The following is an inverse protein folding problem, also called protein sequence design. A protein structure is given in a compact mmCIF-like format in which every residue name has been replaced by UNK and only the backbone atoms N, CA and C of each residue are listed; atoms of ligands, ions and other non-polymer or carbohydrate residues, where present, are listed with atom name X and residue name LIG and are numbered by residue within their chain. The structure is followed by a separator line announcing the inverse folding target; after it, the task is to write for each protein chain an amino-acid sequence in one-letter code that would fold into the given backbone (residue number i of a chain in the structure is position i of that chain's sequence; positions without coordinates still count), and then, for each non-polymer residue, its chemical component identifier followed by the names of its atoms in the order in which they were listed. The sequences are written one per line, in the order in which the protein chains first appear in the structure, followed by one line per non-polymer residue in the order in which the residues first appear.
data_IF_877931884458
#
_entry.id   IF_877931884458
#
_cell.length_a   1.000
_cell.length_b   1.000
_cell.length_c   1.000
_cell.angle_alpha   90.00
_cell.angle_beta   90.00
_cell.angle_gamma   90.00
#
_symmetry.space_group_name_H-M   'P 1'
#
loop_
_entity.id
_entity.type
_entity.pdbx_description
1 polymer ?
#
# COMPACT_ATOMS: atom_id res chain seq x y z
N UNK A 1 -72.57 29.34 27.31
CA UNK A 1 -71.90 28.38 25.94
C UNK A 1 -72.58 28.71 24.56
N UNK A 2 -70.83 28.98 23.95
CA UNK A 2 -71.39 29.04 22.48
C UNK A 2 -69.86 28.61 21.61
N UNK A 3 -70.66 27.55 20.03
CA UNK A 3 -69.33 27.01 19.35
C UNK A 3 -68.93 27.84 19.35
N UNK A 4 -67.52 27.29 19.06
CA UNK A 4 -66.41 27.71 18.00
C UNK A 4 -66.15 26.91 17.00
N UNK A 5 -66.57 27.10 15.47
CA UNK A 5 -66.31 26.09 15.03
C UNK A 5 -64.89 26.30 14.07
N UNK A 6 -64.46 25.10 14.20
CA UNK A 6 -63.28 24.96 13.56
C UNK A 6 -62.83 25.25 11.84
N UNK A 7 -62.04 25.84 11.43
CA UNK A 7 -61.93 26.15 10.36
C UNK A 7 -60.72 25.41 9.91
N UNK A 8 -60.12 24.33 8.94
CA UNK A 8 -59.29 23.42 8.58
C UNK A 8 -58.65 23.95 7.85
N UNK A 9 -57.22 24.39 7.28
CA UNK A 9 -56.55 24.67 6.30
C UNK A 9 -55.56 23.83 6.36
N UNK A 10 -55.74 23.16 4.99
CA UNK A 10 -54.80 22.07 4.22
C UNK A 10 -53.48 22.49 3.67
N UNK A 11 -52.73 22.80 4.00
CA UNK A 11 -51.09 22.79 2.92
C UNK A 11 -50.59 21.86 2.97
N UNK A 12 -50.46 21.17 1.59
CA UNK A 12 -49.90 20.07 1.14
C UNK A 12 -48.29 20.43 0.74
N UNK A 13 -47.73 20.17 1.53
CA UNK A 13 -46.15 20.05 1.27
C UNK A 13 -45.86 18.39 1.26
N UNK A 14 -44.97 18.62 -0.15
CA UNK A 14 -44.44 17.01 -0.56
C UNK A 14 -43.45 17.09 -0.20
N UNK A 15 -42.97 16.46 0.72
CA UNK A 15 -42.01 16.49 1.68
C UNK A 15 -41.25 14.61 0.25
N UNK A 16 -39.71 14.77 0.44
CA UNK A 16 -39.06 14.21 -0.86
C UNK A 16 -38.78 13.17 0.37
N UNK A 17 -39.33 12.41 0.85
CA UNK A 17 -38.90 11.03 1.56
C UNK A 17 -36.75 10.22 0.79
N UNK A 18 -36.70 10.91 1.15
CA UNK A 18 -35.47 10.10 1.06
C UNK A 18 -35.48 8.54 1.68
N UNK A 19 -35.20 7.53 0.75
CA UNK A 19 -34.89 6.02 0.80
C UNK A 19 -34.03 5.83 2.11
N UNK A 20 -34.67 5.69 3.70
CA UNK A 20 -34.10 5.34 4.70
C UNK A 20 -33.40 3.81 4.60
N UNK A 21 -32.15 3.78 4.51
CA UNK A 21 -31.69 2.47 4.34
C UNK A 21 -31.52 1.91 5.91
N UNK A 22 -32.38 1.03 6.23
CA UNK A 22 -32.66 0.55 7.09
C UNK A 22 -31.40 -0.18 7.63
N UNK A 23 -30.47 0.14 8.47
CA UNK A 23 -29.82 -0.51 9.40
C UNK A 23 -30.60 -1.61 10.28
N UNK A 24 -31.07 -2.51 9.61
CA UNK A 24 -31.12 -3.67 10.64
C UNK A 24 -29.87 -4.17 11.73
N UNK A 25 -30.11 -3.79 13.20
CA UNK A 25 -28.97 -3.95 13.91
C UNK A 25 -29.52 -5.63 13.75
N UNK A 26 -28.41 -6.69 13.23
CA UNK A 26 -28.52 -7.95 13.10
C UNK A 26 -28.30 -8.49 14.12
N UNK A 27 -29.32 -8.65 15.26
CA UNK A 27 -29.25 -9.14 16.49
C UNK A 27 -29.03 -10.60 16.58
N UNK A 28 -27.53 -10.65 17.03
CA UNK A 28 -27.29 -12.46 17.01
C UNK A 28 -27.05 -12.49 18.58
N UNK A 29 -27.19 -13.60 19.41
CA UNK A 29 -26.40 -13.96 20.55
C UNK A 29 -25.18 -14.80 20.07
N UNK A 30 -23.95 -14.04 20.76
CA UNK A 30 -22.91 -14.61 20.35
C UNK A 30 -22.78 -16.38 20.46
N UNK A 31 -23.45 -16.54 21.44
CA UNK A 31 -23.28 -17.81 22.30
C UNK A 31 -23.94 -19.15 21.28
N UNK A 32 -24.87 -18.38 19.95
CA UNK A 32 -25.20 -19.61 19.00
C UNK A 32 -24.13 -19.54 17.92
N UNK A 33 -22.97 -18.92 18.13
CA UNK A 33 -22.29 -18.81 17.27
C UNK A 33 -20.70 -19.02 18.03
N UNK A 34 -20.65 -20.03 19.31
CA UNK A 34 -19.82 -20.59 20.15
C UNK A 34 -19.72 -22.21 19.55
N UNK A 35 -18.48 -22.67 19.91
CA UNK A 35 -18.49 -24.37 20.21
C UNK A 35 -18.27 -25.08 21.36
N UNK A 36 -19.19 -25.21 22.03
CA UNK A 36 -18.76 -25.67 23.29
C UNK A 36 -18.01 -26.68 23.77
N UNK A 37 -16.90 -26.20 24.64
CA UNK A 37 -15.78 -27.34 25.13
C UNK A 37 -14.13 -26.95 23.87
N UNK A 38 -14.33 -25.94 23.32
CA UNK A 38 -12.83 -25.66 22.47
C UNK A 38 -12.49 -24.14 22.28
N UNK A 39 -11.61 -24.11 22.98
CA UNK A 39 -11.10 -22.97 23.23
C UNK A 39 -9.85 -22.10 22.35
N UNK A 40 -10.27 -20.69 21.66
CA UNK A 40 -9.04 -20.30 21.28
C UNK A 40 -8.50 -18.73 21.85
N UNK A 41 -7.20 -18.62 21.48
CA UNK A 41 -6.66 -17.58 22.33
C UNK A 41 -6.40 -16.66 20.81
N UNK A 42 -7.64 -15.38 21.65
CA UNK A 42 -7.47 -14.39 21.27
C UNK A 42 -6.17 -13.28 21.02
N UNK A 43 -5.72 -13.08 20.19
CA UNK A 43 -4.76 -11.95 20.37
C UNK A 43 -4.82 -10.68 20.08
N UNK A 44 -4.88 -9.56 20.68
CA UNK A 44 -5.38 -8.48 20.11
C UNK A 44 -4.33 -7.49 20.57
N UNK A 45 -3.42 -7.00 19.06
CA UNK A 45 -2.36 -6.00 19.52
C UNK A 45 -2.63 -4.41 19.00
N UNK A 46 -1.76 -3.57 20.12
CA UNK A 46 -2.97 -2.09 20.07
C UNK A 46 -1.24 -0.85 20.50
N UNK A 47 -1.47 -0.42 19.77
CA UNK A 47 -0.65 1.35 20.51
C UNK A 47 -1.68 2.59 20.75
N UNK A 48 -1.77 2.59 22.21
CA UNK A 48 -2.80 3.45 22.65
C UNK A 48 -4.27 2.91 22.50
N UNK A 49 -5.07 3.83 21.52
CA UNK A 49 -6.08 3.40 21.30
C UNK A 49 -6.64 2.99 19.57
N UNK A 50 -5.75 2.53 19.49
CA UNK A 50 -5.34 1.92 17.76
C UNK A 50 -5.14 0.52 18.06
N UNK A 51 -6.11 0.06 17.52
CA UNK A 51 -6.34 -1.66 17.31
C UNK A 51 -5.15 -1.85 16.10
N UNK A 52 -4.12 -2.46 15.97
CA UNK A 52 -3.09 -2.68 14.98
C UNK A 52 -3.48 -4.75 14.24
N UNK A 53 -3.35 -5.51 14.72
CA UNK A 53 -4.11 -6.52 14.24
C UNK A 53 -4.97 -7.19 15.45
N UNK A 54 -5.26 -8.08 14.85
CA UNK A 54 -6.46 -8.96 15.81
C UNK A 54 -6.48 -10.60 15.43
N UNK A 55 -5.93 -11.89 16.15
CA UNK A 55 -5.62 -12.78 15.61
C UNK A 55 -6.01 -13.63 16.38
N UNK A 56 -6.62 -14.88 16.67
CA UNK A 56 -7.18 -16.30 17.09
C UNK A 56 -6.04 -17.73 16.69
N UNK A 57 -5.75 -17.55 17.76
CA UNK A 57 -4.64 -18.85 17.44
C UNK A 57 -5.71 -19.92 18.10
N UNK A 58 -4.77 -21.21 17.30
CA UNK A 58 -5.83 -22.45 17.39
C UNK A 58 -7.25 -22.41 16.19
N UNK A 59 -7.93 -21.25 16.08
CA UNK A 59 -8.55 -21.24 14.66
C UNK A 59 -9.13 -21.68 13.53
N UNK A 60 -7.55 -21.68 12.74
CA UNK A 60 -7.85 -22.64 11.98
C UNK A 60 -6.34 -23.29 11.77
N UNK A 61 -6.48 -24.51 11.29
CA UNK A 61 -5.17 -25.43 11.11
C UNK A 61 -4.32 -24.76 10.88
N UNK A 62 -3.04 -25.03 11.15
CA UNK A 62 -1.46 -24.43 11.02
C UNK A 62 -1.49 -22.82 11.72
N UNK A 63 -2.19 -22.61 12.33
CA UNK A 63 -2.26 -21.39 12.89
C UNK A 63 -2.55 -21.45 14.66
N UNK A 64 -0.79 -22.53 15.22
CA UNK A 64 -0.97 -22.63 16.50
C UNK A 64 -0.01 -21.92 17.14
N UNK A 65 0.26 -21.03 16.86
CA UNK A 65 1.16 -19.72 17.28
C UNK A 65 0.93 -18.60 17.19
N UNK A 66 1.24 -17.45 17.83
CA UNK A 66 1.81 -16.39 17.76
C UNK A 66 2.78 -15.90 17.76
N UNK A 67 3.58 -15.14 16.52
CA UNK A 67 4.69 -14.35 16.89
C UNK A 67 4.77 -13.68 16.73
N UNK A 68 6.32 -12.21 17.26
CA UNK A 68 6.88 -12.01 16.96
C UNK A 68 8.16 -11.74 16.16
N UNK A 69 8.25 -10.38 15.49
CA UNK A 69 9.73 -10.71 14.71
C UNK A 69 9.89 -9.48 13.73
N UNK A 70 10.89 -9.99 12.80
CA UNK A 70 11.26 -9.24 11.73
C UNK A 70 11.40 -9.67 10.39
N UNK A 71 10.80 -11.16 10.38
CA UNK A 71 10.44 -12.20 9.43
C UNK A 71 9.02 -12.08 8.74
N UNK A 72 8.72 -12.26 7.57
CA UNK A 72 7.67 -12.38 6.73
C UNK A 72 6.25 -13.24 7.61
N UNK A 73 7.18 -14.38 8.36
CA UNK A 73 6.36 -15.21 8.96
C UNK A 73 5.94 -14.74 10.20
N UNK A 74 6.41 -13.74 10.87
CA UNK A 74 5.82 -13.27 12.19
C UNK A 74 4.12 -12.72 12.07
N UNK A 75 3.75 -13.46 13.34
CA UNK A 75 2.25 -13.00 12.99
C UNK A 75 1.68 -11.08 13.44
N UNK A 76 3.15 -10.51 13.92
CA UNK A 76 3.22 -9.31 14.25
C UNK A 76 4.72 -8.47 14.12
N UNK A 77 5.10 -7.58 13.04
CA UNK A 77 6.22 -7.01 12.97
C UNK A 77 7.00 -6.47 14.09
N UNK A 78 8.05 -6.93 14.84
CA UNK A 78 8.86 -6.12 16.01
C UNK A 78 9.99 -6.31 15.85
N UNK A 79 10.77 -5.08 15.93
CA UNK A 79 12.30 -4.78 16.35
C UNK A 79 13.20 -6.06 16.56
N UNK A 80 14.22 -6.80 16.16
CA UNK A 80 15.21 -7.68 16.31
C UNK A 80 15.69 -7.02 17.91
N UNK A 81 16.17 -5.26 17.86
CA UNK A 81 16.94 -5.26 19.01
C UNK A 81 15.57 -5.18 20.19
N UNK A 82 14.45 -5.53 20.09
CA UNK A 82 13.51 -5.49 20.82
C UNK A 82 13.14 -6.95 21.53
N UNK A 83 13.54 -7.82 21.03
CA UNK A 83 13.50 -8.99 21.23
C UNK A 83 14.00 -10.61 21.59
N UNK A 84 14.00 -10.78 22.77
CA UNK A 84 15.49 -12.10 23.35
C UNK A 84 15.61 -12.79 22.16
N UNK A 85 16.69 -13.10 21.87
CA UNK A 85 17.03 -14.16 20.94
C UNK A 85 16.86 -13.35 19.04
N UNK A 86 16.94 -12.10 18.98
CA UNK A 86 16.91 -11.38 18.35
C UNK A 86 16.38 -11.07 16.27
N UNK A 87 15.38 -12.93 16.55
CA UNK A 87 14.62 -12.47 15.01
C UNK A 87 13.36 -13.00 15.13
N UNK A 88 12.98 -13.92 16.22
CA UNK A 88 11.56 -14.86 16.65
C UNK A 88 11.38 -14.97 17.93
N UNK A 89 10.26 -14.40 18.44
CA UNK A 89 9.26 -14.73 19.83
C UNK A 89 8.29 -15.34 19.75
N UNK A 90 7.75 -16.35 20.08
CA UNK A 90 6.44 -17.03 20.33
C UNK A 90 5.68 -16.46 21.03
N UNK A 91 4.85 -15.25 20.96
CA UNK A 91 4.04 -14.37 22.39
C UNK A 91 2.88 -15.48 22.64
N UNK A 92 2.61 -16.04 21.68
CA UNK A 92 1.05 -17.31 22.06
C UNK A 92 1.34 -18.92 21.46
N UNK A 93 1.07 -19.54 21.85
CA UNK A 93 1.57 -20.69 21.24
C UNK A 93 0.24 -22.18 22.02
N UNK A 94 0.14 -22.81 21.17
CA UNK A 94 -1.03 -24.24 21.14
C UNK A 94 0.20 -25.14 21.87
N UNK A 95 -0.66 -25.73 22.57
CA UNK A 95 -0.02 -27.44 23.21
C UNK A 95 -1.02 -27.98 24.13
N UNK A 96 -1.86 -28.82 22.47
CA UNK A 96 -3.28 -29.78 22.86
C UNK A 96 -4.24 -28.65 22.91
N UNK A 97 -5.23 -28.96 23.82
CA UNK A 97 -6.54 -27.98 23.79
C UNK A 97 -5.95 -27.05 24.85
N UNK A 98 -4.54 -26.42 25.35
CA UNK A 98 -4.37 -25.18 26.21
C UNK A 98 -3.61 -24.45 25.12
N UNK A 99 -3.56 -23.36 26.14
CA UNK A 99 -2.38 -22.10 25.58
C UNK A 99 -1.75 -21.90 26.65
N UNK A 100 -0.33 -21.10 26.18
CA UNK A 100 0.55 -20.37 26.63
C UNK A 100 1.31 -19.51 26.32
N UNK A 101 1.24 -18.87 27.27
CA UNK A 101 1.55 -17.17 27.28
C UNK A 101 3.06 -17.46 27.31
N UNK A 102 3.78 -16.76 26.55
CA UNK A 102 5.47 -16.33 26.80
C UNK A 102 5.84 -14.98 27.30
N UNK A 103 6.49 -14.46 27.95
CA UNK A 103 6.99 -13.11 28.02
C UNK A 103 8.47 -12.98 28.71
N UNK A 104 8.62 -11.41 28.54
CA UNK A 104 10.39 -11.49 28.39
C UNK A 104 10.32 -10.68 30.15
N UNK A 105 11.53 -10.53 31.05
CA UNK A 105 11.67 -9.59 31.62
C UNK A 105 11.39 -7.99 31.59
N UNK A 106 11.53 -8.02 30.19
CA UNK A 106 11.16 -6.35 29.63
C UNK A 106 9.63 -6.03 29.37
N UNK A 107 8.61 -7.19 29.12
CA UNK A 107 7.38 -6.56 29.26
C UNK A 107 6.64 -6.89 30.57
N UNK A 108 5.59 -5.81 31.02
CA UNK A 108 4.89 -5.18 31.86
C UNK A 108 3.52 -5.66 31.57
N UNK A 109 2.90 -5.74 32.48
CA UNK A 109 1.13 -6.53 33.06
C UNK A 109 0.53 -7.25 33.97
N UNK A 110 -0.57 -7.82 33.36
CA UNK A 110 -1.07 -8.41 34.19
C UNK A 110 -1.76 -9.56 33.75
N UNK A 111 -2.32 -10.49 34.32
CA UNK A 111 -2.99 -11.97 33.97
C UNK A 111 -4.23 -11.75 35.04
N UNK A 112 -5.68 -12.03 34.69
CA UNK A 112 -6.66 -11.82 35.26
C UNK A 112 -7.59 -13.38 35.39
N UNK A 113 -7.72 -14.21 35.68
CA UNK A 113 -8.01 -15.36 35.79
C UNK A 113 -9.63 -15.65 36.87
N UNK A 114 -10.31 -16.25 37.22
CA UNK A 114 -11.49 -16.80 38.25
C UNK A 114 -11.65 -15.57 39.23
N UNK A 115 -11.89 -14.36 38.89
CA UNK A 115 -11.18 -12.64 39.67
C UNK A 115 -10.70 -12.56 40.39
N UNK A 116 -9.54 -13.10 40.18
CA UNK A 116 -8.09 -13.13 40.26
C UNK A 116 -6.87 -12.48 39.35
N UNK A 117 -6.36 -11.35 39.85
CA UNK A 117 -5.13 -10.60 39.32
C UNK A 117 -3.94 -10.95 39.80
N UNK A 118 -3.26 -10.85 38.98
CA UNK A 118 -1.47 -11.55 39.24
C UNK A 118 -0.38 -10.57 38.05
N UNK A 119 0.14 -9.65 38.21
CA UNK A 119 1.18 -9.33 37.55
C UNK A 119 2.66 -10.17 37.27
N UNK A 120 2.37 -10.18 35.60
CA UNK A 120 4.27 -11.00 35.07
C UNK A 120 5.07 -11.22 36.22
N UNK A 121 5.46 -10.27 36.95
CA UNK A 121 6.50 -10.54 37.61
C UNK A 121 6.37 -11.72 39.25
N UNK A 122 4.81 -11.19 39.66
CA UNK A 122 4.03 -12.15 40.71
C UNK A 122 4.25 -13.60 40.13
N UNK A 123 3.93 -13.72 38.78
CA UNK A 123 3.77 -15.40 38.21
C UNK A 123 4.97 -15.76 38.68
N UNK A 124 5.99 -15.19 38.06
CA UNK A 124 7.57 -15.73 38.05
C UNK A 124 7.98 -15.92 39.71
N UNK A 125 8.18 -15.14 40.69
CA UNK A 125 7.90 -15.77 41.89
C UNK A 125 7.15 -16.14 42.50
N UNK A 126 6.49 -16.74 42.33
CA UNK A 126 5.47 -17.76 42.52
C UNK A 126 5.58 -19.05 41.90
N UNK A 127 6.42 -19.05 41.34
CA UNK A 127 6.47 -20.23 40.62
C UNK A 127 5.72 -20.84 39.30
N UNK A 128 4.80 -20.10 39.35
CA UNK A 128 3.44 -20.01 37.84
C UNK A 128 4.09 -20.33 37.06
N UNK A 129 5.09 -19.48 36.20
CA UNK A 129 5.56 -18.64 35.14
C UNK A 129 6.86 -20.37 35.33
N UNK A 130 6.57 -21.13 34.07
CA UNK A 130 7.80 -21.90 33.70
C UNK A 130 9.38 -21.07 33.49
N UNK A 131 10.46 -21.08 33.95
CA UNK A 131 11.47 -20.06 32.94
C UNK A 131 11.97 -21.39 31.14
N UNK A 132 12.14 -20.77 30.59
CA UNK A 132 12.45 -20.82 29.07
C UNK A 132 13.55 -20.12 28.74
N UNK A 133 14.56 -20.36 27.47
CA UNK A 133 15.06 -20.30 26.66
C UNK A 133 14.15 -18.41 26.45
N UNK A 134 15.33 -16.90 26.57
CA UNK A 134 14.31 -15.64 26.40
C UNK A 134 13.59 -15.38 27.33
N UNK A 135 13.02 -15.86 28.24
CA UNK A 135 11.81 -15.68 29.21
C UNK A 135 11.15 -16.54 29.70
N UNK A 136 9.57 -16.34 30.20
CA UNK A 136 9.20 -17.09 30.99
C UNK A 136 7.60 -17.86 30.18
N UNK A 137 6.71 -18.99 30.53
CA UNK A 137 5.94 -19.33 29.91
C UNK A 137 4.96 -19.60 30.91
N UNK A 138 3.54 -18.80 31.16
CA UNK A 138 2.58 -19.05 31.07
C UNK A 138 1.94 -20.42 31.24
N UNK A 139 1.11 -21.25 31.45
CA UNK A 139 0.15 -21.69 30.98
C UNK A 139 -1.51 -20.91 31.13
N UNK A 140 -1.67 -20.50 30.06
CA UNK A 140 -3.42 -19.96 30.35
C UNK A 140 -4.77 -20.71 30.54
N UNK A 141 -5.18 -20.28 32.14
CA UNK A 141 -6.25 -20.72 32.04
C UNK A 141 -7.34 -20.63 31.12
N UNK A 142 -8.65 -21.40 31.28
CA UNK A 142 -9.66 -21.13 30.44
C UNK A 142 -10.62 -20.03 30.90
N UNK A 143 -10.48 -19.23 30.21
CA UNK A 143 -11.54 -17.80 29.95
C UNK A 143 -10.60 -16.60 30.62
N UNK A 144 -9.39 -17.01 30.95
CA UNK A 144 -8.17 -16.04 31.12
C UNK A 144 -8.33 -14.84 30.27
N UNK A 145 -7.38 -13.73 30.69
CA UNK A 145 -7.38 -12.22 29.88
C UNK A 145 -5.69 -11.94 30.34
N UNK A 146 -4.99 -11.95 29.72
CA UNK A 146 -3.53 -11.14 30.20
C UNK A 146 -3.25 -9.84 29.19
N UNK A 147 -2.90 -8.64 30.43
CA UNK A 147 -2.65 -7.94 29.15
C UNK A 147 -0.69 -7.92 29.27
N UNK A 148 -0.15 -7.56 28.18
CA UNK A 148 1.37 -7.53 28.21
C UNK A 148 1.94 -5.66 27.41
N UNK A 149 2.60 -5.05 28.14
CA UNK A 149 3.02 -3.90 27.37
C UNK A 149 4.57 -4.12 27.23
N UNK A 150 4.96 -3.68 25.86
CA UNK A 150 6.41 -3.53 25.38
C UNK A 150 6.42 -2.68 24.47
N UNK A 151 7.45 -1.31 25.23
CA UNK A 151 7.88 -0.31 24.48
C UNK A 151 6.70 0.72 24.35
N UNK A 152 5.84 1.28 23.26
CA UNK A 152 4.49 1.65 22.99
C UNK A 152 3.21 0.33 22.85
N UNK A 153 3.77 -0.72 22.49
CA UNK A 153 2.77 -1.40 22.29
C UNK A 153 2.22 -2.40 23.31
N UNK A 154 0.92 -2.80 23.14
CA UNK A 154 0.18 -3.24 24.12
C UNK A 154 -0.31 -4.93 23.36
N UNK A 155 -0.25 -5.81 24.49
CA UNK A 155 -0.91 -7.41 23.36
C UNK A 155 -1.46 -7.57 24.56
N UNK A 156 -2.99 -7.61 23.97
CA UNK A 156 -4.48 -8.49 25.03
C UNK A 156 -4.48 -9.76 24.38
N UNK A 157 -4.39 -10.78 25.70
CA UNK A 157 -4.48 -12.09 25.06
C UNK A 157 -5.41 -12.74 25.82
N UNK A 158 -6.45 -13.27 25.10
CA UNK A 158 -8.08 -14.12 25.78
C UNK A 158 -8.12 -14.99 25.29
N UNK A 159 -8.41 -16.10 26.58
CA UNK A 159 -8.79 -17.29 26.39
C UNK A 159 -10.34 -17.53 26.35
N UNK A 160 -10.69 -17.60 24.60
CA UNK A 160 -12.11 -17.36 24.58
C UNK A 160 -12.34 -18.76 23.97
N UNK A 161 -14.32 -18.91 24.29
CA UNK A 161 -14.91 -19.67 23.42
C UNK A 161 -14.40 -19.72 22.42
N UNK A 162 -14.34 -20.76 20.85
CA UNK A 162 -14.29 -21.00 19.68
C UNK A 162 -15.26 -20.62 18.93
N UNK A 163 -15.07 -19.56 18.15
CA UNK A 163 -16.37 -19.39 17.43
C UNK A 163 -15.95 -20.31 16.28
N UNK A 164 -17.69 -20.76 16.10
CA UNK A 164 -18.18 -21.98 15.08
C UNK A 164 -18.46 -21.22 13.36
N UNK A 165 -17.43 -21.74 12.67
CA UNK A 165 -17.54 -21.22 11.51
C UNK A 165 -19.38 -21.20 10.74
N UNK A 166 -19.97 -20.43 11.15
CA UNK A 166 -21.40 -20.39 10.17
C UNK A 166 -20.98 -20.18 8.47
N UNK A 167 -20.78 -21.26 7.85
CA UNK A 167 -20.32 -20.81 6.17
C UNK A 167 -21.98 -20.27 5.52
N UNK A 168 -21.85 -18.89 6.33
CA UNK A 168 -23.13 -18.50 5.04
C UNK A 168 -22.47 -18.43 3.70
N UNK A 169 -23.27 -19.20 2.60
CA UNK A 169 -23.66 -18.90 1.14
C UNK A 169 -22.73 -17.21 0.93
N UNK A 170 -21.67 -17.26 0.03
CA UNK A 170 -21.44 -15.60 0.01
C UNK A 170 -21.87 -15.40 -0.64
N UNK A 171 -23.13 -14.32 0.04
CA UNK A 171 -23.71 -13.33 -1.27
C UNK A 171 -23.04 -12.23 -2.20
N UNK A 172 -22.66 -12.98 -3.24
CA UNK A 172 -21.86 -11.82 -3.66
C UNK A 172 -22.45 -10.87 -3.92
N UNK A 173 -22.03 -9.29 -3.54
CA UNK A 173 -22.46 -7.80 -3.13
C UNK A 173 -22.74 -7.83 -5.13
N UNK A 174 -24.18 -8.35 -5.58
CA UNK A 174 -24.25 -7.74 -6.73
C UNK A 174 -23.88 -6.45 -7.82
N UNK A 175 -24.28 -5.51 -6.69
CA UNK A 175 -24.30 -4.24 -6.91
C UNK A 175 -22.73 -3.92 -7.15
N UNK A 176 -21.65 -4.28 -6.02
CA UNK A 176 -20.26 -4.42 -5.76
C UNK A 176 -19.56 -4.96 -7.57
N UNK A 177 -20.24 -6.03 -7.93
CA UNK A 177 -19.60 -6.98 -9.13
C UNK A 177 -20.14 -6.52 -10.42
N UNK A 178 -21.57 -5.80 -10.43
CA UNK A 178 -22.12 -4.80 -11.51
C UNK A 178 -20.87 -3.41 -12.08
N UNK A 179 -20.84 -2.71 -10.71
CA UNK A 179 -20.17 -1.68 -10.88
C UNK A 179 -18.33 -1.81 -11.21
N UNK A 180 -17.63 -3.41 -10.55
CA UNK A 180 -16.89 -3.77 -11.07
C UNK A 180 -16.10 -4.50 -12.51
N UNK A 181 -17.34 -4.79 -12.75
CA UNK A 181 -17.80 -5.54 -14.37
C UNK A 181 -18.24 -4.45 -15.27
N UNK A 182 -18.89 -2.95 -14.71
CA UNK A 182 -19.14 -2.05 -15.86
C UNK A 182 -17.61 -0.90 -16.01
N UNK A 183 -16.61 -1.14 -14.87
CA UNK A 183 -15.26 -0.67 -14.64
C UNK A 183 -14.23 -1.02 -15.60
N UNK A 184 -14.66 -2.21 -15.85
CA UNK A 184 -13.78 -3.34 -16.32
C UNK A 184 -14.05 -3.53 -17.76
N UNK A 185 -15.37 -3.13 -18.39
CA UNK A 185 -15.70 -3.28 -19.51
C UNK A 185 -15.06 -1.63 -20.00
N UNK A 186 -15.51 -0.87 -19.12
CA UNK A 186 -14.90 0.69 -19.91
C UNK A 186 -13.66 0.82 -20.39
N UNK A 187 -12.73 0.17 -19.20
CA UNK A 187 -11.52 0.57 -19.42
C UNK A 187 -10.56 -1.23 -20.30
N UNK A 188 -11.43 -2.02 -20.42
CA UNK A 188 -11.00 -2.73 -21.56
C UNK A 188 -11.72 -2.39 -23.01
N UNK A 189 -12.22 -1.51 -22.91
CA UNK A 189 -13.00 -0.50 -24.68
C UNK A 189 -11.83 0.56 -24.69
N UNK A 190 -11.54 1.30 -23.49
CA UNK A 190 -10.32 1.79 -23.66
C UNK A 190 -8.84 1.28 -24.30
N UNK A 191 -8.53 0.47 -23.70
CA UNK A 191 -7.47 -0.34 -23.92
C UNK A 191 -7.54 -1.03 -25.25
N UNK A 192 -8.68 -1.66 -25.67
CA UNK A 192 -8.35 -1.46 -27.12
C UNK A 192 -8.55 -1.16 -27.87
N UNK A 193 -8.98 0.54 -27.77
CA UNK A 193 -8.62 1.21 -29.12
C UNK A 193 -7.27 1.98 -28.77
N UNK A 194 -6.60 1.32 -27.72
CA UNK A 194 -5.48 2.35 -27.72
C UNK A 194 -4.32 0.83 -28.26
N UNK A 195 -4.56 0.12 -28.22
CA UNK A 195 -4.64 -1.28 -29.33
C UNK A 195 -4.83 -1.52 -30.56
N UNK A 196 -5.30 -0.53 -31.04
CA UNK A 196 -6.14 -0.52 -32.36
C UNK A 196 -5.89 1.05 -33.27
N UNK A 197 -4.66 1.79 -32.26
CA UNK A 197 -3.67 2.57 -33.26
C UNK A 197 -2.72 2.36 -33.56
N UNK A 198 -2.46 2.40 -34.92
CA UNK A 198 -1.35 1.26 -35.78
C UNK A 198 -0.03 2.73 -35.14
N UNK A 199 1.22 2.27 -34.90
CA UNK A 199 2.52 2.47 -34.45
C UNK A 199 2.80 3.56 -35.32
N UNK A 200 2.35 4.01 -36.95
CA UNK A 200 2.37 4.49 -37.77
C UNK A 200 1.77 5.85 -37.43
N UNK A 201 0.41 5.61 -37.08
CA UNK A 201 -0.32 6.87 -36.60
C UNK A 201 0.19 7.56 -35.28
N UNK A 202 1.15 6.90 -34.45
CA UNK A 202 1.74 7.34 -33.31
C UNK A 202 2.96 8.23 -33.78
N UNK A 203 3.66 7.75 -34.90
CA UNK A 203 4.92 8.36 -35.35
C UNK A 203 4.49 9.31 -36.29
N UNK A 204 3.59 9.92 -36.66
CA UNK A 204 3.16 11.07 -37.79
C UNK A 204 2.43 11.83 -36.74
N UNK A 205 3.35 12.84 -35.79
CA UNK A 205 3.55 13.76 -34.62
C UNK A 205 5.03 14.05 -34.32
N UNK A 206 5.68 13.62 -35.01
CA UNK A 206 7.19 14.27 -34.53
C UNK A 206 7.83 14.90 -35.45
N UNK A 207 8.27 14.67 -36.84
CA UNK A 207 8.86 15.11 -37.71
C UNK A 207 7.75 16.34 -38.09
N UNK A 208 6.40 16.45 -38.67
CA UNK A 208 5.71 17.60 -39.03
C UNK A 208 5.63 18.51 -37.97
N UNK A 209 5.72 18.27 -36.41
CA UNK A 209 5.69 19.06 -35.65
C UNK A 209 7.22 19.41 -35.25
N UNK A 210 8.53 19.14 -35.89
CA UNK A 210 9.23 19.90 -36.09
C UNK A 210 9.34 20.82 -37.51
N UNK A 211 9.08 19.48 -38.42
CA UNK A 211 8.75 20.91 -39.54
C UNK A 211 8.14 22.14 -39.53
N UNK A 212 6.88 21.95 -39.30
CA UNK A 212 6.23 23.38 -39.00
C UNK A 212 6.72 24.29 -37.70
N UNK A 213 7.16 24.35 -37.13
CA UNK A 213 8.20 24.95 -35.82
C UNK A 213 8.59 26.24 -36.24
N UNK A 214 7.80 27.11 -36.65
CA UNK A 214 8.66 28.54 -36.90
C UNK A 214 9.76 28.94 -36.19
N UNK A 215 9.72 28.51 -34.59
CA UNK A 215 10.53 29.38 -33.69
C UNK A 215 12.22 28.41 -33.71
N UNK A 216 12.46 27.67 -34.70
CA UNK A 216 14.15 27.08 -35.28
C UNK A 216 14.48 28.35 -35.46
N UNK A 217 14.31 29.42 -36.25
CA UNK A 217 14.88 30.54 -36.55
C UNK A 217 15.56 31.70 -35.62
N UNK A 218 15.60 31.48 -34.32
CA UNK A 218 15.32 32.08 -33.18
C UNK A 218 16.88 31.59 -32.78
N UNK A 219 17.40 30.08 -33.18
CA UNK A 219 18.25 29.40 -31.89
C UNK A 219 19.47 29.87 -32.86
N UNK A 220 20.07 29.87 -34.03
CA UNK A 220 20.81 30.50 -34.49
C UNK A 220 20.72 31.54 -35.32
N UNK A 221 21.13 32.63 -34.01
CA UNK A 221 20.95 34.32 -34.61
C UNK A 221 22.76 34.57 -34.49
N UNK A 222 23.39 34.37 -36.09
CA UNK A 222 24.74 34.68 -35.68
C UNK A 222 25.77 35.96 -34.71
N UNK A 223 26.51 36.19 -34.46
CA UNK A 223 26.91 37.73 -34.00
C UNK A 223 27.11 38.50 -35.29
N UNK A 224 26.54 40.02 -34.60
CA UNK A 224 26.49 41.19 -35.41
C UNK A 224 28.17 41.77 -34.87
N UNK A 225 28.93 41.43 -35.88
CA UNK A 225 30.37 42.20 -36.12
C UNK A 225 30.15 43.31 -35.47
N UNK A 226 30.62 44.11 -34.28
CA UNK A 226 30.25 45.40 -34.43
C UNK A 226 31.12 46.50 -35.17
N UNK A 227 31.10 47.63 -35.65
CA UNK A 227 31.68 48.67 -36.68
C UNK A 227 32.76 49.12 -36.37
N UNK A 228 33.96 48.55 -37.02
CA UNK A 228 35.52 48.55 -36.56
C UNK A 228 35.67 50.08 -37.25
N UNK A 229 36.06 51.21 -36.65
CA UNK A 229 36.72 52.78 -36.79
C UNK A 229 37.61 52.48 -37.75
N UNK A 230 37.41 53.29 -39.03
CA UNK A 230 38.43 53.33 -40.18
C UNK A 230 39.57 54.33 -40.22
N UNK A 231 40.66 54.46 -39.81
CA UNK A 231 41.69 55.45 -40.28
C UNK A 231 41.39 56.03 -41.69
N UNK A 232 42.63 56.22 -41.61
CA UNK A 232 42.83 57.60 -43.07
C UNK A 232 44.05 57.15 -43.66
N UNK A 233 44.10 56.78 -44.77
CA UNK A 233 44.98 56.46 -46.20
C UNK A 233 44.32 56.22 -46.73
N UNK A 234 44.72 56.95 -48.36
CA UNK A 234 45.58 57.95 -49.11
C UNK A 234 46.17 56.71 -49.87
N UNK A 235 45.86 56.88 -51.21
CA UNK A 235 45.30 57.85 -51.99
C UNK A 235 44.84 56.97 -53.35
N UNK A 236 44.72 57.71 -54.93
CA UNK A 236 43.63 57.30 -55.60
C UNK A 236 44.40 56.62 -56.83
N UNK A 237 43.51 56.29 -57.59
CA UNK A 237 43.51 55.64 -59.30
C UNK A 237 43.89 54.14 -59.23
N UNK A 238 43.17 53.19 -60.18
CA UNK A 238 41.55 53.65 -60.74
C UNK A 238 41.64 53.10 -61.69
N UNK A 239 41.04 51.73 -62.29
CA UNK A 239 40.12 51.32 -63.32
C UNK A 239 38.99 50.22 -62.95
N UNK A 240 38.00 50.26 -63.47
CA UNK A 240 36.45 49.95 -63.57
C UNK A 240 36.63 48.72 -64.84
N UNK A 241 36.46 47.67 -65.10
CA UNK A 241 35.03 47.19 -64.71
C UNK A 241 34.86 45.56 -64.53
N UNK A 242 33.46 44.91 -65.29
CA UNK A 242 33.33 43.71 -64.33
C UNK A 242 33.64 42.30 -64.86
N UNK A 243 33.37 41.40 -63.90
CA UNK A 243 33.53 40.05 -64.50
C UNK A 243 32.23 39.03 -63.87
N UNK A 244 31.96 38.41 -65.45
CA UNK A 244 30.76 37.54 -65.64
C UNK A 244 31.02 36.01 -66.27
N UNK A 245 30.52 35.31 -66.02
CA UNK A 245 30.50 34.01 -66.37
C UNK A 245 31.75 33.50 -66.89
N UNK A 246 32.35 31.92 -67.14
CA UNK A 246 31.49 30.99 -66.94
C UNK A 246 32.39 29.66 -67.22
N UNK A 247 31.68 28.36 -66.87
CA UNK A 247 32.40 27.46 -66.38
C UNK A 247 33.43 27.13 -67.71
N UNK A 248 34.66 26.20 -67.33
CA UNK A 248 35.00 25.15 -67.67
C UNK A 248 35.96 24.12 -66.89
N UNK A 249 35.97 23.14 -66.65
CA UNK A 249 36.14 21.83 -67.07
C UNK A 249 37.55 21.51 -66.09
N UNK A 250 37.95 19.79 -66.26
CA UNK A 250 38.78 19.11 -65.32
C UNK A 250 39.97 18.94 -66.79
N UNK A 251 40.86 18.07 -66.23
CA UNK A 251 40.48 17.07 -65.74
C UNK A 251 41.93 16.33 -64.78
N UNK A 252 42.42 15.06 -64.56
CA UNK A 252 43.20 14.66 -63.20
C UNK A 252 44.01 14.20 -64.25
N UNK A 253 45.55 13.95 -63.94
CA UNK A 253 45.76 11.98 -63.90
C UNK A 253 46.48 12.16 -62.77
N UNK A 254 47.05 10.33 -62.44
CA UNK A 254 47.83 10.16 -60.93
C UNK A 254 49.20 9.33 -61.15
N UNK A 255 49.13 8.29 -60.24
CA UNK A 255 50.28 7.51 -60.31
C UNK A 255 51.86 8.21 -59.24
N UNK A 256 52.51 7.12 -58.96
CA UNK A 256 51.34 5.53 -57.72
C UNK A 256 53.07 4.85 -57.21
N UNK A 257 52.11 3.37 -57.25
CA UNK A 257 53.36 2.19 -57.07
C UNK A 257 54.68 2.25 -55.93
N UNK A 258 54.56 1.16 -55.28
CA UNK A 258 54.64 -0.32 -55.43
C UNK A 258 55.09 -1.09 -54.24
N UNK A 259 54.69 -2.26 -53.59
CA UNK A 259 54.84 -3.75 -54.12
C UNK A 259 53.74 -4.80 -53.38
N UNK A 260 54.41 -5.71 -53.36
CA UNK A 260 54.20 -6.95 -52.40
C UNK A 260 55.64 -7.71 -52.15
N UNK A 261 55.89 -9.12 -51.48
CA UNK A 261 54.86 -9.96 -51.30
C UNK A 261 55.02 -10.99 -49.99
N UNK A 262 53.58 -11.40 -50.39
CA UNK A 262 53.35 -13.22 -49.54
C UNK A 262 54.05 -13.89 -48.54
N UNK A 263 54.01 -14.74 -47.45
CA UNK A 263 54.35 -15.59 -47.05
C UNK A 263 52.86 -16.15 -46.27
#
# INVERSE_FOLDING_TARGET
MSPTVHLRVSKTERSLASPAFGRGALDFDPRELETPGEAVAEVVVSHGATVLDVQHVGQTRGRDRYTLGETPEASFPVSADALPGGQTFVLVQRHGDRYALRFTAQMRGEVHWSGRTLDLRALVAQGLATPTAGGHRFVLPDGARARLEHGRVTYQVATVARARSIARKAEADKPLWLCNAGSAAVLGTLLALVHLVPDDALAMSLDDITADNRFVGYIHQPDRPEPAERGLDGDARGATEPSSSAAASGPAPASGAKAHPQG
#
